data_IF_477469691746
#
_entry.id   IF_477469691746
#
_cell.length_a   1.000
_cell.length_b   1.000
_cell.length_c   1.000
_cell.angle_alpha   90.00
_cell.angle_beta   90.00
_cell.angle_gamma   90.00
#
_symmetry.space_group_name_H-M   'P 1'
#
loop_
_entity.id
_entity.type
_entity.pdbx_description
1 polymer ?
#
# COMPACT_ATOMS: atom_id res chain seq x y z
N UNK A 1 1.74 14.70 12.37
CA UNK A 1 0.59 13.97 12.73
C UNK A 1 -0.88 14.00 11.45
N UNK A 2 -1.54 15.37 12.16
CA UNK A 2 -2.68 15.57 11.57
C UNK A 2 -2.78 15.91 10.11
N UNK A 3 -1.60 16.61 9.38
CA UNK A 3 -1.07 16.77 7.96
C UNK A 3 -1.03 15.09 7.53
N UNK A 4 -0.07 14.37 7.92
CA UNK A 4 -0.15 12.95 7.35
C UNK A 4 -1.25 12.25 7.61
N UNK A 5 -2.67 12.75 8.73
CA UNK A 5 -3.77 11.85 8.39
C UNK A 5 -4.51 12.27 7.62
N UNK A 6 -4.53 13.94 7.53
CA UNK A 6 -5.37 14.17 6.11
C UNK A 6 -4.24 14.00 4.69
N UNK A 7 -3.32 14.09 4.83
CA UNK A 7 -2.48 13.54 2.96
C UNK A 7 -3.43 12.00 3.01
N UNK A 8 -3.44 11.17 4.23
CA UNK A 8 -3.93 9.84 3.68
C UNK A 8 -5.27 9.61 3.29
N UNK A 9 -6.10 10.58 3.63
CA UNK A 9 -7.48 10.62 3.16
C UNK A 9 -7.40 11.03 1.70
N UNK A 10 -6.92 12.44 1.57
CA UNK A 10 -7.06 12.91 0.32
C UNK A 10 -5.99 12.14 -1.04
N UNK A 11 -5.13 11.13 -0.37
CA UNK A 11 -4.37 10.32 -1.39
C UNK A 11 -5.56 9.35 -2.08
N UNK A 12 -6.68 9.08 -1.40
CA UNK A 12 -7.58 8.29 -2.26
C UNK A 12 -8.89 8.77 -2.47
N UNK A 13 -10.16 8.05 -3.18
CA UNK A 13 -11.56 9.12 -3.53
C UNK A 13 -11.79 9.62 -2.59
N UNK A 14 -12.62 10.19 -2.84
CA UNK A 14 -13.78 11.08 -2.35
C UNK A 14 -14.80 9.80 -1.47
N UNK A 15 -14.41 9.86 -0.50
CA UNK A 15 -16.32 9.21 0.50
C UNK A 15 -14.87 7.90 1.17
N UNK A 16 -13.85 7.58 0.51
CA UNK A 16 -13.23 6.54 1.48
C UNK A 16 -12.86 6.90 2.57
N UNK A 17 -13.32 5.72 3.27
CA UNK A 17 -13.34 5.50 5.11
C UNK A 17 -12.43 4.63 5.52
N UNK A 18 -11.91 5.24 6.14
CA UNK A 18 -10.52 3.99 6.88
C UNK A 18 -10.90 3.54 8.22
N UNK A 19 -10.51 2.83 8.71
CA UNK A 19 -9.98 2.24 10.38
C UNK A 19 -9.39 3.07 10.70
N UNK A 20 -8.59 2.96 11.96
CA UNK A 20 -7.91 4.00 12.44
C UNK A 20 -6.46 3.00 12.41
N UNK A 21 -6.71 1.37 12.30
CA UNK A 21 -5.12 0.74 11.78
C UNK A 21 -4.88 0.96 10.24
N UNK A 22 -5.76 1.02 9.28
CA UNK A 22 -5.72 1.44 8.43
C UNK A 22 -5.10 2.49 8.33
N UNK A 23 -5.55 4.12 8.84
CA UNK A 23 -4.35 5.25 8.64
C UNK A 23 -3.19 4.80 9.23
N UNK A 24 -3.18 3.76 10.52
CA UNK A 24 -1.64 4.18 10.97
C UNK A 24 -1.24 3.23 9.77
N UNK A 25 -1.44 2.51 9.48
CA UNK A 25 -0.53 1.71 8.65
C UNK A 25 -0.08 2.53 6.90
N UNK A 26 -0.77 3.52 6.75
CA UNK A 26 -0.92 4.32 5.91
C UNK A 26 0.46 5.78 5.91
N UNK A 27 0.24 5.90 7.37
CA UNK A 27 0.78 7.32 7.59
C UNK A 27 2.31 6.62 8.29
N UNK A 28 2.62 5.03 8.68
CA UNK A 28 3.67 4.31 9.22
C UNK A 28 3.80 4.76 10.69
N UNK A 29 2.50 5.04 11.36
CA UNK A 29 2.82 5.47 12.76
C UNK A 29 2.04 4.38 13.53
N UNK A 30 2.27 4.07 14.73
CA UNK A 30 1.35 3.15 15.60
C UNK A 30 0.07 3.48 15.84
N UNK A 31 -0.61 2.37 16.06
CA UNK A 31 -2.57 2.36 16.52
C UNK A 31 -2.58 3.73 16.94
N UNK A 32 -1.24 3.71 18.39
CA UNK A 32 -2.07 4.30 19.54
C UNK A 32 -1.75 6.25 19.20
N UNK A 33 -0.53 6.55 18.27
CA UNK A 33 -0.85 7.52 18.07
C UNK A 33 -1.68 8.31 16.23
N UNK A 34 -2.09 6.97 15.80
CA UNK A 34 -3.37 7.16 14.67
C UNK A 34 -4.52 7.67 15.29
N UNK A 35 -5.31 6.74 16.95
CA UNK A 35 -6.02 6.67 17.60
C UNK A 35 -6.33 8.36 17.76
N UNK A 36 -4.59 8.91 18.56
CA UNK A 36 -4.86 10.02 19.38
C UNK A 36 -5.00 11.23 18.35
N UNK A 37 -4.62 10.73 16.99
CA UNK A 37 -4.88 12.30 16.79
C UNK A 37 -6.48 12.31 15.69
N UNK A 38 -6.73 10.97 15.24
CA UNK A 38 -7.87 11.08 14.89
C UNK A 38 -8.97 11.26 15.46
N UNK A 39 -8.94 11.06 16.80
CA UNK A 39 -9.64 11.54 18.19
C UNK A 39 -10.15 12.89 18.54
N UNK A 40 -8.99 13.40 17.91
CA UNK A 40 -8.80 15.05 18.04
C UNK A 40 -9.28 16.04 16.70
N UNK A 41 -9.20 15.33 15.85
CA UNK A 41 -9.60 15.39 14.42
C UNK A 41 -11.32 15.42 14.44
N UNK A 42 -11.65 14.59 15.22
CA UNK A 42 -13.15 13.82 15.14
C UNK A 42 -13.49 15.48 16.27
N UNK A 43 -12.76 15.54 17.81
CA UNK A 43 -13.53 16.61 18.10
C UNK A 43 -13.24 18.03 17.92
N UNK A 44 -12.51 18.23 16.91
CA UNK A 44 -12.57 19.30 15.89
C UNK A 44 -13.38 19.21 14.81
N UNK A 45 -14.18 18.33 14.33
CA UNK A 45 -15.43 18.18 13.10
C UNK A 45 -14.27 18.43 12.39
N UNK A 46 -13.26 17.75 11.93
CA UNK A 46 -12.78 17.69 10.68
C UNK A 46 -12.66 16.38 10.34
N UNK A 47 -13.06 14.99 10.86
CA UNK A 47 -13.28 14.03 10.59
C UNK A 47 -14.67 13.14 11.18
N UNK A 48 -15.65 12.89 10.20
CA UNK A 48 -16.65 12.06 10.58
C UNK A 48 -16.21 10.89 10.62
N UNK A 49 -16.97 10.38 12.04
CA UNK A 49 -16.91 8.78 12.98
C UNK A 49 -18.47 7.87 12.53
N UNK A 50 -17.97 7.01 11.41
CA UNK A 50 -19.25 6.23 11.04
C UNK A 50 -18.57 4.95 12.11
N UNK A 51 -20.30 4.44 13.07
CA UNK A 51 -20.22 2.80 13.60
C UNK A 51 -20.74 1.96 12.55
N UNK A 52 -19.35 1.32 12.71
CA UNK A 52 -19.43 -0.24 12.16
C UNK A 52 -19.32 -1.46 13.48
N UNK A 53 -19.80 -2.66 12.49
CA UNK A 53 -20.44 -3.42 13.60
C UNK A 53 -18.92 -4.27 14.19
N UNK A 54 -17.72 -4.01 13.66
CA UNK A 54 -16.34 -4.80 13.97
C UNK A 54 -15.37 -3.80 14.38
N UNK A 55 -15.29 -2.49 13.38
CA UNK A 55 -14.48 -1.10 13.88
C UNK A 55 -15.26 0.26 13.03
N UNK A 56 -14.58 1.69 13.86
CA UNK A 56 -15.65 2.74 13.51
C UNK A 56 -14.62 2.68 12.19
N UNK A 57 -15.63 3.30 11.51
CA UNK A 57 -14.37 3.94 10.61
C UNK A 57 -14.61 5.64 10.24
N UNK A 58 -13.63 6.07 9.58
CA UNK A 58 -13.93 7.91 9.85
C UNK A 58 -13.02 8.00 8.43
N UNK A 59 -13.88 9.36 8.25
CA UNK A 59 -13.50 9.76 6.75
C UNK A 59 -13.31 11.31 6.73
N UNK A 60 -12.88 12.14 5.77
CA UNK A 60 -12.69 13.59 6.25
C UNK A 60 -13.72 14.28 5.91
N UNK A 61 -14.05 15.47 6.96
CA UNK A 61 -15.23 16.48 6.84
C UNK A 61 -14.91 17.00 5.62
N UNK A 62 -15.21 17.75 4.65
CA UNK A 62 -15.54 18.79 4.00
C UNK A 62 -14.21 18.61 2.51
N UNK A 63 -13.76 17.11 2.14
CA UNK A 63 -12.70 16.87 1.32
C UNK A 63 -12.49 17.70 0.46
N UNK A 64 -13.81 18.30 -0.47
CA UNK A 64 -13.32 19.42 -1.68
C UNK A 64 -12.67 20.25 -0.94
N UNK A 65 -12.92 21.23 0.17
CA UNK A 65 -12.18 22.11 0.47
C UNK A 65 -11.00 21.87 0.25
N UNK A 66 -10.47 20.86 1.49
CA UNK A 66 -9.23 20.50 1.88
C UNK A 66 -8.59 20.37 0.43
N UNK A 67 -9.10 19.77 -0.45
CA UNK A 67 -8.74 18.94 -1.95
C UNK A 67 -7.82 20.40 -2.69
N UNK A 68 -9.09 21.71 -2.79
CA UNK A 68 -9.18 22.98 -3.40
C UNK A 68 -7.70 23.34 -2.33
N UNK A 69 -7.22 23.70 -1.12
CA UNK A 69 -6.46 24.11 -0.27
C UNK A 69 -4.92 23.51 -0.65
N UNK A 70 -5.27 21.91 -1.06
CA UNK A 70 -3.72 21.13 -0.77
C UNK A 70 -3.32 21.10 -1.75
N UNK A 71 -3.96 21.95 -3.78
CA UNK A 71 -3.86 21.63 -4.79
C UNK A 71 -4.07 20.12 -5.47
N UNK A 72 -3.35 20.13 -6.52
CA UNK A 72 -3.72 18.89 -7.57
C UNK A 72 -2.98 17.81 -6.56
N UNK A 73 -3.65 16.81 -5.77
CA UNK A 73 -3.65 15.72 -5.18
C UNK A 73 -2.69 14.50 -6.80
N UNK A 74 -1.66 13.73 -6.01
CA UNK A 74 -1.30 13.12 -6.90
C UNK A 74 -2.23 11.98 -6.72
N UNK A 75 -2.40 11.65 -7.97
CA UNK A 75 -3.07 10.68 -8.57
C UNK A 75 -2.71 8.97 -8.73
N UNK A 76 -1.25 8.91 -8.28
CA UNK A 76 -0.69 7.85 -7.78
C UNK A 76 0.49 8.34 -7.07
N UNK A 77 0.19 7.85 -6.07
CA UNK A 77 1.29 8.17 -4.60
C UNK A 77 1.92 6.30 -4.75
N UNK A 78 2.98 5.85 -5.40
CA UNK A 78 3.61 4.36 -4.35
C UNK A 78 3.51 4.72 -2.98
N UNK A 79 2.92 4.40 -1.81
CA UNK A 79 3.64 3.98 -1.18
C UNK A 79 4.77 3.34 -0.63
N UNK A 80 5.87 4.29 -0.88
CA UNK A 80 7.10 3.81 -0.37
C UNK A 80 7.31 2.16 0.76
N UNK A 81 6.20 2.41 1.55
CA UNK A 81 6.25 1.12 2.76
C UNK A 81 5.55 0.18 2.45
N UNK A 82 4.64 0.16 0.99
CA UNK A 82 3.87 -0.86 0.47
C UNK A 82 4.66 -1.31 -0.77
N UNK A 83 5.51 -0.64 -1.34
CA UNK A 83 6.94 -0.36 -1.91
C UNK A 83 7.89 -1.69 -1.13
N UNK A 84 8.37 -1.04 -0.48
CA UNK A 84 9.45 -1.86 0.19
C UNK A 84 8.62 -3.14 1.09
N UNK A 85 7.46 -3.40 1.72
CA UNK A 85 7.00 -4.37 1.87
C UNK A 85 6.87 -5.56 0.73
N UNK A 86 5.92 -5.03 0.11
CA UNK A 86 5.82 -6.09 -1.56
C UNK A 86 7.43 -6.84 -1.69
N UNK A 87 8.08 -5.49 -1.94
CA UNK A 87 9.66 -6.58 -2.72
C UNK A 87 10.19 -7.35 -1.29
N UNK A 88 10.08 -6.83 0.01
CA UNK A 88 10.82 -7.54 0.63
C UNK A 88 10.54 -8.98 0.47
N UNK A 89 8.77 -9.14 0.61
CA UNK A 89 7.73 -10.31 0.43
C UNK A 89 8.78 -11.09 -0.47
N UNK A 90 8.56 -10.79 -1.87
CA UNK A 90 8.94 -11.58 -3.23
C UNK A 90 10.54 -12.43 -3.09
N UNK A 91 11.10 -11.11 -2.72
CA UNK A 91 12.52 -11.34 -2.41
C UNK A 91 12.84 -12.42 -1.37
N UNK A 92 11.98 -11.93 0.00
CA UNK A 92 11.98 -13.28 0.77
C UNK A 92 11.96 -14.98 0.38
N UNK A 93 10.40 -14.56 -0.18
CA UNK A 93 10.04 -16.07 -0.52
C UNK A 93 11.01 -16.74 -1.87
N UNK A 94 11.36 -15.99 -3.06
CA UNK A 94 12.13 -16.26 -3.65
C UNK A 94 13.90 -16.79 -3.42
N UNK A 95 14.10 -15.77 -2.38
CA UNK A 95 15.43 -16.88 -1.90
C UNK A 95 15.21 -17.95 -0.95
N UNK A 96 14.24 -18.06 -0.52
CA UNK A 96 14.02 -19.23 0.60
C UNK A 96 13.98 -20.59 -1.07
N UNK A 97 13.44 -20.03 -1.79
CA UNK A 97 13.08 -20.99 -2.61
C UNK A 97 14.19 -21.80 -3.83
N UNK A 98 15.49 -20.71 -4.23
CA UNK A 98 16.26 -20.74 -4.86
C UNK A 98 17.42 -22.48 -4.90
N UNK A 99 16.95 -22.76 -4.49
CA UNK A 99 17.93 -23.82 -4.13
C UNK A 99 16.88 -25.36 -4.27
N UNK A 100 15.59 -24.98 -4.19
CA UNK A 100 14.75 -26.15 -4.30
C UNK A 100 14.57 -26.87 -5.84
N UNK A 101 13.67 -27.71 -6.01
CA UNK A 101 13.22 -28.40 -7.27
C UNK A 101 12.44 -27.52 -8.20
N UNK A 102 12.53 -27.42 -9.46
CA UNK A 102 12.17 -26.58 -10.13
C UNK A 102 10.67 -27.07 -10.01
N UNK A 103 10.00 -27.50 -9.75
CA UNK A 103 8.54 -27.60 -9.23
C UNK A 103 8.08 -26.72 -8.59
N UNK A 104 8.81 -26.98 -7.10
CA UNK A 104 8.74 -26.15 -6.34
C UNK A 104 8.86 -25.48 -6.14
N UNK A 105 9.99 -24.53 -6.93
CA UNK A 105 9.92 -23.28 -7.06
C UNK A 105 8.92 -22.35 -7.83
N UNK A 106 8.24 -22.98 -9.21
CA UNK A 106 6.70 -22.65 -9.61
C UNK A 106 5.83 -22.19 -8.61
N UNK A 107 5.83 -23.05 -7.66
CA UNK A 107 4.82 -22.96 -6.77
C UNK A 107 4.80 -22.20 -5.52
N UNK A 108 5.94 -21.60 -5.04
CA UNK A 108 6.45 -20.85 -4.04
C UNK A 108 6.73 -19.22 -4.82
N UNK A 109 6.96 -19.23 -6.13
CA UNK A 109 6.50 -18.03 -7.16
C UNK A 109 5.24 -17.55 -7.32
N UNK A 110 4.32 -18.76 -7.41
CA UNK A 110 3.11 -18.10 -7.68
C UNK A 110 2.46 -18.10 -6.30
N UNK A 111 2.99 -18.48 -5.18
CA UNK A 111 2.23 -18.10 -3.86
C UNK A 111 3.30 -16.58 -3.02
N UNK A 112 4.08 -16.52 -3.25
CA UNK A 112 5.02 -14.94 -3.20
C UNK A 112 4.13 -13.87 -4.15
N UNK A 113 3.80 -14.21 -5.18
CA UNK A 113 2.89 -13.21 -6.28
C UNK A 113 1.46 -12.95 -5.43
N UNK A 114 0.95 -13.84 -4.95
CA UNK A 114 -0.21 -14.00 -4.17
C UNK A 114 -0.32 -13.38 -2.87
N UNK A 115 0.60 -13.69 -2.43
CA UNK A 115 0.52 -13.02 -1.19
C UNK A 115 0.97 -11.60 -1.20
N UNK A 116 1.94 -10.95 -2.46
CA UNK A 116 1.94 -9.56 -2.38
C UNK A 116 1.56 -8.97 -3.41
N UNK A 117 0.04 -9.72 -3.76
CA UNK A 117 -1.29 -9.11 -4.93
C UNK A 117 -1.55 -7.78 -4.25
N UNK A 118 -1.81 -7.49 -3.14
CA UNK A 118 -2.55 -6.49 -2.37
C UNK A 118 -1.60 -5.56 -2.37
N UNK A 119 -0.08 -5.35 -1.99
CA UNK A 119 1.06 -5.00 -1.83
C UNK A 119 1.04 -4.19 -3.26
N UNK A 120 1.45 -4.98 -4.15
CA UNK A 120 1.31 -4.27 -5.51
C UNK A 120 0.42 -3.46 -5.97
N UNK A 121 -0.89 -4.15 -6.13
CA UNK A 121 -2.42 -3.60 -6.30
C UNK A 121 -2.13 -1.68 -5.84
N UNK A 122 -1.82 -2.14 -4.51
CA UNK A 122 -1.66 -0.81 -3.71
C UNK A 122 -0.87 0.54 -4.19
N UNK A 123 0.80 0.08 -5.21
CA UNK A 123 1.95 0.79 -5.74
C UNK A 123 1.67 0.84 -7.29
N UNK A 124 0.36 0.49 -7.64
CA UNK A 124 0.02 0.35 -8.81
C UNK A 124 0.85 -0.38 -9.85
N UNK A 125 1.65 -1.29 -9.56
CA UNK A 125 2.19 -2.43 -9.83
C UNK A 125 1.19 -4.15 -10.23
N UNK A 126 0.42 -3.74 -11.81
CA UNK A 126 -0.14 -5.44 -11.77
C UNK A 126 1.26 -6.78 -11.73
N UNK A 127 0.73 -7.48 -10.84
CA UNK A 127 1.27 -8.51 -11.60
C UNK A 127 1.35 -9.64 -12.37
N UNK A 128 2.29 -10.10 -12.67
CA UNK A 128 2.48 -10.87 -14.24
C UNK A 128 1.40 -11.75 -14.17
N UNK A 129 1.27 -12.50 -15.41
CA UNK A 129 0.09 -13.67 -15.52
C UNK A 129 0.66 -14.68 -15.48
N UNK A 130 1.54 -15.53 -14.56
CA UNK A 130 1.83 -16.48 -14.16
C UNK A 130 1.59 -17.81 -14.64
N UNK A 131 2.05 -18.59 -16.00
CA UNK A 131 2.28 -19.63 -16.49
C UNK A 131 1.62 -20.84 -15.06
N UNK A 132 1.06 -22.02 -15.53
CA UNK A 132 0.93 -23.06 -14.43
C UNK A 132 1.66 -23.66 -14.38
N UNK A 133 2.35 -23.78 -15.05
CA UNK A 133 3.57 -25.20 -15.01
C UNK A 133 5.50 -24.21 -14.79
N UNK A 134 6.42 -25.27 -14.81
CA UNK A 134 7.62 -25.32 -14.67
C UNK A 134 8.20 -24.00 -14.88
N UNK A 135 7.23 -22.68 -16.07
CA UNK A 135 8.14 -21.47 -16.29
C UNK A 135 7.66 -20.46 -15.09
N UNK A 136 6.35 -20.42 -14.10
CA UNK A 136 6.06 -19.37 -13.43
C UNK A 136 7.57 -18.72 -12.14
N UNK A 137 8.43 -19.25 -11.85
CA UNK A 137 9.78 -19.37 -11.50
C UNK A 137 10.53 -18.15 -12.24
N UNK A 138 10.50 -17.88 -13.60
CA UNK A 138 11.51 -17.24 -14.40
C UNK A 138 10.72 -15.68 -14.60
N UNK A 139 9.21 -16.24 -14.40
CA UNK A 139 8.37 -14.90 -15.05
C UNK A 139 8.37 -13.95 -13.44
N UNK A 140 8.61 -14.87 -12.23
CA UNK A 140 8.22 -13.79 -11.09
C UNK A 140 9.77 -13.58 -10.83
N UNK A 141 10.73 -13.86 -11.22
CA UNK A 141 12.22 -13.03 -10.87
C UNK A 141 12.22 -12.11 -11.95
N UNK A 142 12.19 -12.03 -12.74
CA UNK A 142 12.21 -10.84 -14.21
C UNK A 142 11.43 -10.32 -13.53
N UNK A 143 9.83 -10.36 -12.86
CA UNK A 143 9.36 -9.26 -12.88
C UNK A 143 9.88 -8.69 -11.14
N UNK A 144 10.39 -9.16 -10.60
CA UNK A 144 10.78 -8.89 -9.23
C UNK A 144 11.93 -7.83 -9.61
N UNK A 145 12.98 -8.39 -10.74
CA UNK A 145 13.85 -7.52 -10.64
C UNK A 145 13.59 -6.18 -11.79
N UNK A 146 12.76 -6.42 -12.54
CA UNK A 146 11.81 -4.77 -13.05
C UNK A 146 11.14 -4.24 -11.90
N UNK A 147 10.59 -4.70 -11.29
CA UNK A 147 10.14 -3.70 -10.11
C UNK A 147 11.10 -3.32 -9.15
N UNK A 148 12.60 -3.81 -8.83
CA UNK A 148 13.33 -3.40 -8.04
C UNK A 148 14.43 -1.82 -9.06
N UNK A 149 14.20 -2.42 -10.05
CA UNK A 149 14.82 -1.37 -11.00
C UNK A 149 13.65 -0.41 -11.14
N UNK A 150 12.59 -0.01 -11.12
CA UNK A 150 11.59 0.81 -11.46
C UNK A 150 11.98 1.62 -9.73
N UNK A 151 11.36 1.01 -9.23
CA UNK A 151 11.69 1.68 -7.51
C UNK A 151 13.14 2.61 -7.40
N UNK A 152 14.02 1.99 -7.48
CA UNK A 152 15.62 2.41 -7.60
C UNK A 152 15.83 3.74 -8.34
N UNK A 153 15.22 3.53 -10.28
CA UNK A 153 15.18 4.19 -11.01
C UNK A 153 14.38 5.61 -11.37
N UNK A 154 13.42 5.54 -10.06
CA UNK A 154 12.22 6.51 -9.64
C UNK A 154 13.38 8.18 -9.39
N UNK A 155 13.44 8.82 -10.05
CA UNK A 155 13.62 10.31 -9.64
C UNK A 155 12.82 10.83 -8.24
N UNK A 156 13.48 11.15 -7.48
CA UNK A 156 12.76 11.80 -6.14
C UNK A 156 12.91 13.51 -6.74
N UNK A 157 11.69 13.78 -7.57
CA UNK A 157 11.07 14.69 -8.13
C UNK A 157 10.70 15.37 -7.26
N UNK A 158 11.37 15.96 -6.25
CA UNK A 158 11.09 17.35 -5.59
C UNK A 158 10.43 18.12 -6.15
N UNK A 159 8.73 18.43 -5.95
CA UNK A 159 8.22 19.41 -6.04
C UNK A 159 7.75 20.73 -4.48
#
# INVERSE_FOLDING_TARGET
AHAEVIRAFLTHPEGTRFTVLQIAEEIAYTKRTAANVIGRMEASGLVDRRKGTYAATFSLHKYGSFADVFGPLPTKQASYLFTVRGLWRLVGILDEARSAPQSVRSVEARRALGLAEDDLTRIGAEPPALPSATGAWGVAVEYTDQLLNTATSSPVTSA
#
